data_IF_649260653607
#
_entry.id   IF_649260653607
#
_cell.length_a   1.000
_cell.length_b   1.000
_cell.length_c   1.000
_cell.angle_alpha   90.00
_cell.angle_beta   90.00
_cell.angle_gamma   90.00
#
_symmetry.space_group_name_H-M   'P 1'
#
loop_
_entity.id
_entity.type
_entity.pdbx_description
1 polymer ?
#
# COMPACT_ATOMS: atom_id res chain seq x y z
N UNK A 1 -44.52 -11.31 -50.11
CA UNK A 1 -45.45 -12.17 -49.12
C UNK A 1 -44.94 -12.38 -48.14
N UNK A 2 -45.57 -11.41 -47.33
CA UNK A 2 -46.55 -11.85 -46.12
C UNK A 2 -46.18 -12.46 -45.03
N UNK A 3 -46.39 -11.97 -43.69
CA UNK A 3 -46.46 -11.74 -42.86
C UNK A 3 -47.24 -13.12 -41.99
N UNK A 4 -47.19 -13.18 -40.13
CA UNK A 4 -47.28 -12.34 -39.22
C UNK A 4 -46.94 -13.07 -38.02
N UNK A 5 -46.93 -12.49 -36.75
CA UNK A 5 -47.02 -12.16 -35.78
C UNK A 5 -46.84 -13.20 -34.11
N UNK A 6 -46.49 -12.56 -33.13
CA UNK A 6 -47.13 -12.36 -31.66
C UNK A 6 -45.68 -13.89 -30.92
N UNK A 7 -45.71 -13.57 -29.90
CA UNK A 7 -46.21 -12.54 -28.82
C UNK A 7 -44.56 -13.28 -27.19
N UNK A 8 -45.59 -11.59 -26.38
CA UNK A 8 -45.01 -11.86 -25.14
C UNK A 8 -44.18 -12.58 -24.38
N UNK A 9 -42.81 -12.24 -23.61
CA UNK A 9 -43.08 -12.95 -22.21
C UNK A 9 -41.89 -11.43 -21.19
N UNK A 10 -42.24 -11.41 -20.19
CA UNK A 10 -42.16 -10.37 -19.14
C UNK A 10 -40.54 -10.59 -18.49
N UNK A 11 -40.38 -9.62 -17.11
CA UNK A 11 -39.41 -8.53 -17.38
C UNK A 11 -38.54 -8.68 -16.54
N UNK A 12 -37.69 -7.57 -16.78
CA UNK A 12 -36.48 -7.42 -16.03
C UNK A 12 -36.28 -7.21 -14.56
N UNK A 13 -35.17 -7.52 -14.63
CA UNK A 13 -34.08 -6.91 -13.58
C UNK A 13 -34.91 -6.77 -11.77
N UNK A 14 -34.23 -7.70 -10.85
CA UNK A 14 -33.26 -6.82 -9.64
C UNK A 14 -32.15 -6.62 -9.97
N UNK A 15 -31.94 -5.31 -9.39
CA UNK A 15 -32.11 -5.22 -7.52
C UNK A 15 -31.62 -3.53 -7.33
N UNK A 16 -32.37 -2.46 -6.46
CA UNK A 16 -31.59 -2.07 -5.19
C UNK A 16 -30.60 -0.74 -5.89
N UNK A 17 -31.10 0.20 -6.07
CA UNK A 17 -30.89 1.73 -5.50
C UNK A 17 -32.22 2.95 -5.53
N UNK A 18 -31.93 2.64 -3.40
CA UNK A 18 -33.25 3.67 -3.26
C UNK A 18 -32.57 4.21 -1.91
N UNK A 19 -32.93 5.71 -1.69
CA UNK A 19 -32.57 5.88 -0.74
C UNK A 19 -33.90 6.53 -0.02
N UNK A 20 -33.82 6.70 1.68
CA UNK A 20 -34.77 6.63 2.56
C UNK A 20 -35.70 8.12 2.32
N UNK A 21 -36.74 8.56 1.50
CA UNK A 21 -37.54 9.36 1.65
C UNK A 21 -38.17 9.47 2.96
N UNK A 22 -38.46 9.85 4.13
CA UNK A 22 -39.66 10.45 4.65
C UNK A 22 -40.75 11.18 4.27
N UNK A 23 -41.81 11.06 4.49
CA UNK A 23 -43.14 11.91 5.06
C UNK A 23 -44.26 11.47 5.92
N UNK A 24 -44.86 11.69 6.89
CA UNK A 24 -46.14 11.77 6.75
C UNK A 24 -46.79 11.93 8.72
N UNK A 25 -46.74 12.99 9.02
CA UNK A 25 -47.93 13.84 10.14
C UNK A 25 -48.69 12.46 10.42
N UNK A 26 -49.29 12.54 11.44
CA UNK A 26 -50.75 11.66 12.18
C UNK A 26 -51.32 12.55 13.07
N UNK A 27 -52.11 13.49 13.13
CA UNK A 27 -53.25 14.31 13.92
C UNK A 27 -53.94 12.72 14.54
N UNK A 28 -54.41 12.89 15.42
CA UNK A 28 -54.61 14.10 17.16
C UNK A 28 -55.87 13.64 18.16
N UNK A 29 -55.50 14.21 18.39
CA UNK A 29 -56.56 14.05 19.69
C UNK A 29 -56.33 13.56 20.83
N UNK A 30 -55.93 13.53 22.51
CA UNK A 30 -57.32 15.21 22.37
C UNK A 30 -57.13 14.47 24.05
N UNK A 31 -56.80 14.76 25.83
CA UNK A 31 -57.25 14.38 26.75
C UNK A 31 -56.81 15.52 27.78
N UNK A 32 -57.26 16.29 28.07
CA UNK A 32 -57.03 17.51 28.90
C UNK A 32 -56.33 17.35 30.39
N UNK A 33 -56.08 18.23 30.74
CA UNK A 33 -55.67 18.27 32.53
C UNK A 33 -56.20 17.72 33.60
N UNK A 34 -55.77 17.41 34.19
CA UNK A 34 -55.89 17.63 35.94
C UNK A 34 -54.90 17.46 36.58
N UNK A 35 -54.07 19.02 36.82
CA UNK A 35 -53.40 18.65 38.15
C UNK A 35 -54.08 18.43 39.27
N UNK A 36 -52.82 17.69 40.20
CA UNK A 36 -53.55 17.55 41.48
C UNK A 36 -52.07 18.12 42.60
N UNK A 37 -52.19 18.27 43.22
CA UNK A 37 -51.10 19.54 43.86
C UNK A 37 -50.74 18.54 45.07
N UNK A 38 -49.55 18.29 45.74
CA UNK A 38 -49.32 18.37 47.34
C UNK A 38 -48.55 17.44 47.53
N UNK A 39 -46.96 17.00 47.77
CA UNK A 39 -46.34 16.30 49.30
C UNK A 39 -45.28 16.20 49.11
N UNK A 40 -44.36 16.80 49.52
CA UNK A 40 -42.98 16.80 50.10
C UNK A 40 -43.50 16.30 51.28
N UNK A 41 -43.08 15.14 51.38
CA UNK A 41 -42.39 14.57 53.17
C UNK A 41 -41.36 13.58 52.83
N UNK A 42 -40.00 13.31 53.83
CA UNK A 42 -38.97 13.04 53.60
C UNK A 42 -38.82 11.59 54.63
N UNK A 43 -37.88 11.04 54.36
CA UNK A 43 -37.37 9.57 55.31
C UNK A 43 -36.61 8.84 54.19
N UNK A 44 -35.02 8.99 55.10
CA UNK A 44 -34.51 7.68 54.59
C UNK A 44 -33.70 7.79 53.40
N UNK A 45 -32.26 7.56 53.29
CA UNK A 45 -31.07 7.14 53.73
C UNK A 45 -30.84 6.26 52.74
N UNK A 46 -29.37 6.87 52.22
CA UNK A 46 -28.24 6.30 51.55
C UNK A 46 -28.32 5.39 50.48
N UNK A 47 -28.05 5.80 49.29
CA UNK A 47 -27.08 4.51 48.66
C UNK A 47 -26.23 5.47 47.73
N UNK A 48 -24.63 5.55 48.26
CA UNK A 48 -23.43 6.42 47.82
C UNK A 48 -23.17 5.08 46.44
N UNK A 49 -22.21 5.40 45.75
CA UNK A 49 -21.42 5.15 44.72
C UNK A 49 -22.00 3.97 43.91
N UNK A 50 -22.01 4.38 42.19
CA UNK A 50 -20.12 4.48 41.49
C UNK A 50 -20.75 5.25 40.49
N UNK A 51 -19.91 6.79 40.07
CA UNK A 51 -19.54 6.80 38.49
C UNK A 51 -19.08 6.02 38.15
N UNK A 52 -19.59 4.97 37.05
CA UNK A 52 -18.61 4.58 36.20
C UNK A 52 -17.89 5.19 35.31
N UNK A 53 -16.67 5.62 36.03
CA UNK A 53 -15.82 6.25 34.65
C UNK A 53 -14.96 5.22 33.93
N UNK A 54 -15.85 5.40 32.86
CA UNK A 54 -15.75 4.52 31.42
C UNK A 54 -14.63 5.66 30.94
N UNK A 55 -13.32 4.34 31.71
CA UNK A 55 -11.85 5.06 31.00
C UNK A 55 -11.99 4.71 29.68
N UNK A 56 -12.32 4.92 28.44
CA UNK A 56 -11.92 5.21 27.15
C UNK A 56 -10.57 4.56 27.32
N UNK A 57 -9.98 3.68 26.87
CA UNK A 57 -8.80 3.12 26.41
C UNK A 57 -8.57 3.19 25.22
N UNK A 58 -8.50 4.62 24.72
CA UNK A 58 -8.52 5.50 23.56
C UNK A 58 -6.64 4.33 23.34
N UNK A 59 -6.96 3.68 21.76
CA UNK A 59 -5.73 2.87 21.54
C UNK A 59 -4.85 4.24 21.16
N UNK A 60 -3.83 4.18 21.71
CA UNK A 60 -2.78 4.84 21.68
C UNK A 60 -2.60 4.05 20.04
N UNK A 61 -2.22 5.45 18.78
CA UNK A 61 -1.54 4.96 17.67
C UNK A 61 -0.36 4.45 17.82
N UNK A 62 -0.80 2.67 17.81
CA UNK A 62 0.56 2.32 17.31
C UNK A 62 1.57 3.14 16.45
N UNK A 63 2.29 3.61 17.07
CA UNK A 63 3.86 4.06 16.66
C UNK A 63 4.16 3.06 15.33
N UNK A 64 3.75 3.12 14.39
CA UNK A 64 4.70 2.11 13.22
C UNK A 64 6.32 2.83 13.08
N UNK A 65 7.10 1.98 13.77
CA UNK A 65 8.20 2.45 13.39
C UNK A 65 8.64 2.40 12.40
N UNK A 66 8.99 4.54 11.93
CA UNK A 66 9.69 4.03 10.61
C UNK A 66 10.93 3.49 10.22
N UNK A 67 10.41 2.64 9.58
CA UNK A 67 11.50 1.65 8.41
C UNK A 67 12.22 1.98 7.27
N UNK A 68 12.86 2.28 6.84
CA UNK A 68 14.08 2.87 5.62
C UNK A 68 14.20 1.03 5.32
N UNK A 69 13.38 0.64 3.99
CA UNK A 69 13.45 -1.03 3.73
C UNK A 69 13.67 -0.48 2.18
N UNK A 70 14.48 -1.17 1.23
CA UNK A 70 14.66 -1.38 -0.36
C UNK A 70 14.29 -2.77 -1.32
N UNK A 71 13.92 -2.92 -2.28
CA UNK A 71 14.06 -4.04 -3.15
C UNK A 71 14.20 -3.48 -4.55
N UNK A 72 14.72 -4.22 -5.10
CA UNK A 72 15.53 -4.28 -6.19
C UNK A 72 14.84 -5.43 -7.38
N UNK A 73 14.69 -5.21 -8.89
CA UNK A 73 14.86 -6.06 -9.46
C UNK A 73 15.21 -5.94 -10.89
N UNK A 74 15.90 -6.59 -11.19
CA UNK A 74 17.36 -6.61 -12.56
C UNK A 74 16.59 -7.75 -13.67
N UNK A 75 15.72 -7.64 -14.53
CA UNK A 75 15.46 -8.19 -15.57
C UNK A 75 16.65 -8.01 -16.79
N UNK A 76 17.10 -8.96 -17.63
CA UNK A 76 17.63 -8.66 -18.46
C UNK A 76 16.66 -8.44 -19.81
N UNK A 77 17.09 -6.69 -20.49
CA UNK A 77 16.07 -6.45 -21.33
C UNK A 77 16.78 -6.97 -22.72
N UNK A 78 18.03 -7.00 -23.12
CA UNK A 78 18.76 -7.81 -24.28
C UNK A 78 19.78 -8.85 -23.97
N UNK A 79 19.97 -9.94 -24.51
CA UNK A 79 21.46 -10.86 -24.26
C UNK A 79 21.51 -11.06 -25.68
N UNK A 80 22.73 -10.99 -25.97
CA UNK A 80 23.23 -11.46 -27.52
C UNK A 80 24.47 -12.12 -27.21
N UNK A 81 24.78 -13.30 -27.99
CA UNK A 81 25.88 -14.48 -27.67
C UNK A 81 27.45 -14.16 -26.58
N UNK A 82 27.79 -12.62 -26.85
CA UNK A 82 29.12 -12.06 -26.26
C UNK A 82 28.37 -10.58 -24.91
N UNK A 83 26.97 -11.02 -24.63
CA UNK A 83 26.71 -9.79 -23.55
C UNK A 83 25.45 -9.82 -23.22
N UNK A 84 25.12 -8.75 -22.45
CA UNK A 84 23.96 -8.53 -21.80
C UNK A 84 23.70 -7.25 -21.69
N UNK A 85 22.31 -6.75 -22.01
CA UNK A 85 21.70 -5.44 -21.15
C UNK A 85 20.50 -5.61 -20.10
N UNK A 86 20.80 -5.46 -18.99
CA UNK A 86 19.58 -5.06 -18.18
C UNK A 86 19.42 -3.87 -17.48
N UNK A 87 17.83 -4.27 -16.86
CA UNK A 87 17.65 -2.85 -16.39
C UNK A 87 16.66 -3.04 -15.31
N UNK A 88 17.70 -2.46 -13.83
CA UNK A 88 17.22 -2.43 -12.82
C UNK A 88 16.08 -1.67 -12.36
N UNK A 89 14.97 -1.89 -11.52
CA UNK A 89 14.17 -1.11 -10.89
C UNK A 89 14.05 -1.11 -9.04
N UNK A 90 14.62 0.13 -8.76
CA UNK A 90 15.31 0.34 -7.06
C UNK A 90 13.83 0.78 -6.34
N UNK A 91 13.07 0.18 -5.58
CA UNK A 91 11.82 0.70 -5.15
C UNK A 91 12.15 0.90 -3.60
N UNK A 92 11.48 2.00 -2.98
CA UNK A 92 11.78 2.16 -1.47
C UNK A 92 10.03 1.60 -1.35
N UNK A 93 10.60 0.23 -0.37
CA UNK A 93 9.48 -0.21 -0.12
C UNK A 93 8.75 0.28 1.64
N UNK A 94 9.76 1.30 2.41
CA UNK A 94 9.88 1.45 3.61
C UNK A 94 8.73 2.84 3.43
N UNK A 95 8.14 3.01 4.94
CA UNK A 95 7.77 4.51 5.23
C UNK A 95 8.09 5.49 5.39
N UNK A 96 9.89 5.70 5.34
CA UNK A 96 10.74 6.94 5.38
C UNK A 96 11.58 6.80 4.00
N UNK A 97 11.89 8.25 3.91
CA UNK A 97 12.54 8.27 2.46
C UNK A 97 13.91 7.66 2.71
N UNK A 98 14.57 7.41 1.62
CA UNK A 98 16.05 6.57 1.56
C UNK A 98 16.71 7.77 1.22
N UNK A 99 17.84 8.21 2.17
CA UNK A 99 18.88 8.98 1.40
C UNK A 99 20.15 8.82 1.26
N UNK A 100 19.87 7.22 0.42
CA UNK A 100 21.06 6.18 -0.03
C UNK A 100 20.56 5.08 -0.12
N UNK A 101 21.07 4.45 -0.64
CA UNK A 101 20.98 2.73 -1.38
C UNK A 101 22.24 2.01 -1.87
N UNK A 102 22.44 0.51 -1.54
CA UNK A 102 23.52 0.51 -2.31
C UNK A 102 22.98 -1.13 -2.57
N UNK A 103 23.43 -1.97 -3.70
CA UNK A 103 22.86 -2.88 -4.37
C UNK A 103 24.38 -3.85 -4.00
N UNK A 104 23.97 -4.85 -4.04
CA UNK A 104 24.92 -6.07 -3.79
C UNK A 104 24.52 -7.59 -4.67
N UNK A 105 24.89 -7.66 -5.27
CA UNK A 105 24.50 -8.99 -5.50
C UNK A 105 25.92 -10.37 -6.35
N UNK A 106 25.63 -11.30 -6.40
CA UNK A 106 26.87 -12.41 -7.53
C UNK A 106 26.52 -12.58 -8.60
N UNK A 107 27.32 -12.34 -9.52
CA UNK A 107 26.56 -13.22 -10.90
C UNK A 107 27.33 -14.55 -10.51
N UNK A 108 26.21 -15.51 -11.66
CA UNK A 108 26.73 -17.11 -10.81
C UNK A 108 27.32 -17.71 -12.31
N UNK A 109 27.75 -16.77 -13.74
CA UNK A 109 28.78 -17.10 -14.06
C UNK A 109 30.28 -16.45 -14.51
N UNK A 110 30.33 -16.37 -15.90
CA UNK A 110 31.47 -15.36 -16.10
C UNK A 110 31.36 -14.14 -16.63
N UNK A 111 30.19 -13.28 -16.00
CA UNK A 111 29.67 -11.89 -16.45
C UNK A 111 30.65 -10.73 -15.92
N UNK A 112 30.92 -10.07 -16.74
CA UNK A 112 31.64 -8.68 -16.56
C UNK A 112 30.88 -7.51 -16.96
N UNK A 113 30.77 -6.65 -15.81
CA UNK A 113 30.23 -5.18 -15.94
C UNK A 113 31.10 -4.22 -16.99
N UNK A 114 30.79 -3.70 -17.90
CA UNK A 114 31.24 -2.44 -18.74
C UNK A 114 30.91 -1.30 -17.94
N UNK A 115 29.28 -0.84 -17.87
CA UNK A 115 28.64 -0.11 -17.68
C UNK A 115 27.58 -0.07 -16.43
N UNK A 116 27.57 0.44 -15.47
CA UNK A 116 26.07 0.51 -14.73
C UNK A 116 25.61 2.11 -14.22
N UNK A 117 25.20 2.51 -15.10
CA UNK A 117 25.14 3.88 -15.41
C UNK A 117 23.38 4.15 -14.15
N UNK A 118 23.58 5.56 -13.86
CA UNK A 118 23.40 5.99 -12.73
C UNK A 118 23.96 5.79 -11.10
N UNK A 119 25.31 4.96 -11.40
CA UNK A 119 25.62 4.39 -10.24
C UNK A 119 27.12 4.75 -9.90
N UNK A 120 27.56 4.40 -8.27
CA UNK A 120 29.10 4.30 -8.32
C UNK A 120 28.93 2.90 -8.16
N UNK A 121 29.92 1.79 -8.62
CA UNK A 121 30.31 0.33 -8.66
C UNK A 121 31.79 0.07 -8.75
N UNK A 122 31.57 -1.51 -8.25
CA UNK A 122 32.71 -2.34 -8.08
C UNK A 122 32.61 -3.35 -8.49
N UNK A 123 33.04 -4.31 -9.40
CA UNK A 123 33.07 -5.22 -9.37
C UNK A 123 34.27 -6.00 -9.12
N UNK A 124 34.10 -7.08 -7.98
CA UNK A 124 35.24 -7.72 -7.54
C UNK A 124 35.14 -9.23 -8.15
N UNK A 125 35.95 -10.23 -8.84
CA UNK A 125 35.85 -11.50 -9.52
C UNK A 125 34.35 -11.38 -10.39
N UNK A 126 33.30 -11.85 -9.46
CA UNK A 126 31.74 -11.72 -9.57
C UNK A 126 30.84 -10.93 -8.80
N UNK A 127 31.34 -10.67 -7.56
CA UNK A 127 30.14 -9.53 -7.08
C UNK A 127 30.44 -8.17 -6.99
N UNK A 128 29.47 -7.80 -7.35
CA UNK A 128 29.12 -6.13 -7.70
C UNK A 128 28.72 -5.08 -6.48
N UNK A 129 29.25 -4.50 -6.14
CA UNK A 129 28.45 -3.59 -5.23
C UNK A 129 28.45 -2.53 -6.28
N UNK A 130 27.10 -1.63 -5.92
CA UNK A 130 26.57 -0.84 -6.64
C UNK A 130 25.85 0.76 -5.09
N UNK A 131 26.43 1.61 -5.65
CA UNK A 131 26.18 2.80 -4.49
C UNK A 131 25.46 3.97 -5.21
N UNK A 132 24.18 4.59 -4.93
CA UNK A 132 23.66 6.17 -5.64
C UNK A 132 24.69 6.52 -6.22
N UNK A 133 24.45 7.61 -6.86
CA UNK A 133 25.11 9.03 -7.26
C UNK A 133 24.80 10.01 -6.34
N UNK A 134 25.15 11.34 -6.29
CA UNK A 134 25.10 12.28 -5.51
C UNK A 134 23.34 12.78 -5.51
N UNK A 135 22.74 12.86 -7.17
CA UNK A 135 21.12 13.51 -7.28
C UNK A 135 20.57 12.31 -7.22
N UNK A 136 20.55 10.65 -7.01
CA UNK A 136 19.77 9.66 -6.93
C UNK A 136 19.49 8.83 -5.72
N UNK A 137 20.30 9.29 -4.69
CA UNK A 137 19.98 9.11 -3.38
C UNK A 137 19.23 8.85 -2.48
N UNK A 138 18.28 9.75 -3.11
CA UNK A 138 16.94 10.35 -2.46
C UNK A 138 15.83 10.04 -3.00
N UNK A 139 15.43 8.98 -2.37
CA UNK A 139 14.07 8.09 -2.58
C UNK A 139 13.27 8.61 -1.46
N UNK A 140 11.74 9.04 -2.05
CA UNK A 140 10.44 8.80 -1.25
C UNK A 140 10.09 7.65 -0.87
N UNK A 141 9.13 7.17 0.07
CA UNK A 141 8.48 6.42 -0.17
C UNK A 141 7.27 5.69 -1.15
N UNK A 142 7.64 4.53 -1.64
CA UNK A 142 6.47 3.94 -2.82
C UNK A 142 7.41 4.66 -4.02
N UNK A 143 8.25 5.37 -4.18
CA UNK A 143 8.98 5.97 -5.28
C UNK A 143 9.97 4.95 -5.69
N UNK A 144 10.61 5.00 -6.78
CA UNK A 144 11.60 4.15 -7.35
C UNK A 144 12.54 5.18 -8.45
N UNK A 145 13.53 4.49 -8.94
CA UNK A 145 14.39 4.50 -9.81
C UNK A 145 14.92 3.43 -10.85
N UNK A 146 15.52 3.50 -11.95
CA UNK A 146 15.90 2.92 -12.82
C UNK A 146 17.77 3.26 -12.88
N UNK A 147 18.41 1.64 -13.03
CA UNK A 147 19.52 1.67 -13.24
C UNK A 147 20.08 0.41 -14.20
N UNK A 148 20.55 0.89 -15.38
CA UNK A 148 20.83 0.51 -16.47
C UNK A 148 22.50 -0.63 -16.29
N UNK A 149 22.87 -2.09 -16.41
CA UNK A 149 23.72 -2.58 -16.58
C UNK A 149 24.26 -2.95 -18.14
N UNK A 150 25.00 -2.69 -18.42
CA UNK A 150 25.72 -3.50 -19.52
C UNK A 150 27.21 -3.97 -19.36
N UNK A 151 26.81 -4.92 -19.90
CA UNK A 151 27.68 -6.39 -19.60
C UNK A 151 28.64 -6.99 -21.06
N UNK A 152 29.56 -8.09 -20.51
CA UNK A 152 29.46 -9.50 -21.44
C UNK A 152 29.24 -10.32 -20.31
N UNK A 153 28.71 -11.72 -21.29
CA UNK A 153 28.99 -12.84 -20.98
C UNK A 153 29.08 -13.74 -22.12
N UNK A 154 29.21 -15.33 -21.39
CA UNK A 154 29.36 -16.63 -22.06
C UNK A 154 28.23 -16.94 -22.88
N UNK A 155 27.76 -16.70 -24.32
CA UNK A 155 26.67 -17.21 -24.42
C UNK A 155 25.38 -16.39 -24.43
N UNK A 156 25.49 -15.31 -23.82
CA UNK A 156 24.77 -14.64 -23.72
C UNK A 156 23.80 -14.34 -22.11
N UNK A 157 24.39 -15.23 -21.16
CA UNK A 157 23.18 -15.88 -20.47
C UNK A 157 23.75 -14.43 -19.24
N UNK A 158 22.72 -14.15 -18.25
CA UNK A 158 22.70 -13.17 -17.27
C UNK A 158 22.02 -14.14 -16.47
N UNK A 159 23.10 -14.75 -15.32
CA UNK A 159 22.74 -14.98 -13.96
C UNK A 159 23.51 -14.70 -12.73
N UNK A 160 22.47 -14.16 -11.69
CA UNK A 160 22.57 -13.49 -10.52
C UNK A 160 22.24 -14.14 -9.51
N UNK A 161 23.09 -14.23 -8.31
CA UNK A 161 22.59 -14.51 -6.99
C UNK A 161 22.83 -13.97 -5.50
N UNK A 162 21.65 -13.96 -4.33
CA UNK A 162 21.90 -12.58 -3.20
C UNK A 162 21.86 -11.05 -3.81
N UNK A 163 20.46 -11.10 -4.43
CA UNK A 163 20.60 -9.61 -4.77
C UNK A 163 19.82 -8.93 -3.87
N UNK A 164 20.54 -7.91 -3.15
CA UNK A 164 20.01 -7.35 -2.41
C UNK A 164 20.25 -5.73 -2.44
N UNK A 165 19.02 -5.19 -1.57
CA UNK A 165 19.23 -3.30 -1.35
C UNK A 165 19.12 -3.32 -0.32
N UNK A 166 19.94 -2.34 0.25
CA UNK A 166 20.10 -2.10 1.68
C UNK A 166 20.25 -0.46 1.48
N UNK A 167 19.50 -0.01 2.45
CA UNK A 167 19.72 1.68 2.53
C UNK A 167 20.88 2.08 3.11
N UNK A 168 21.21 3.14 3.32
CA UNK A 168 22.37 4.22 3.10
C UNK A 168 22.13 4.53 4.58
#
# INVERSE_FOLDING_TARGET
MTFPAGRDHNPEGRSSNQPPETPGTARGEGMARRYHETGFNTRGAWVAAAALAATAAMGAPAAHADTASCSVSFPTVHSFPSGFVAEGRVVNTGTTTLNGWRLYWTFTGDEKLFSLLTTKWTQTVRTVTATNVSWNGTIAPGGSLSVTANGSSTGGTFGMTGLTCTPL
#
